data_IF_722116457243
#
_entry.id   IF_722116457243
#
_cell.length_a   1.000
_cell.length_b   1.000
_cell.length_c   1.000
_cell.angle_alpha   90.00
_cell.angle_beta   90.00
_cell.angle_gamma   90.00
#
_symmetry.space_group_name_H-M   'P 1'
#
loop_
_entity.id
_entity.type
_entity.pdbx_description
1 polymer ?
#
# COMPACT_ATOMS: atom_id res chain seq x y z
N UNK A 1 23.06 -2.80 -4.74
CA UNK A 1 22.77 -4.25 -4.56
C UNK A 1 21.83 -4.24 -5.97
N UNK A 2 21.86 -4.91 -7.01
CA UNK A 2 20.83 -4.67 -8.30
C UNK A 2 19.55 -5.27 -7.74
N UNK A 3 18.26 -4.56 -7.45
CA UNK A 3 16.91 -5.07 -7.38
C UNK A 3 16.63 -6.12 -8.65
N UNK A 4 16.75 -7.25 -8.32
CA UNK A 4 16.25 -8.21 -9.32
C UNK A 4 15.18 -8.25 -9.73
N UNK A 5 13.61 -7.90 -8.67
CA UNK A 5 12.56 -7.76 -9.09
C UNK A 5 11.93 -6.60 -9.41
N UNK A 6 10.49 -6.22 -10.04
CA UNK A 6 10.27 -5.17 -10.00
C UNK A 6 8.81 -5.22 -9.90
N UNK A 7 7.99 -4.58 -8.76
CA UNK A 7 6.33 -4.65 -9.14
C UNK A 7 6.00 -3.02 -9.52
N UNK A 8 5.40 -3.42 -10.18
CA UNK A 8 4.27 -1.83 -10.64
C UNK A 8 3.03 -2.54 -10.20
N UNK A 9 2.13 -1.51 -9.31
CA UNK A 9 1.22 -1.40 -9.00
C UNK A 9 -0.01 -0.05 -9.50
N UNK A 10 -0.74 -0.39 -10.53
CA UNK A 10 -1.40 0.99 -11.40
C UNK A 10 -2.43 1.08 -10.94
N UNK A 11 -3.29 2.16 -11.25
CA UNK A 11 -4.53 2.93 -10.96
C UNK A 11 -5.57 2.65 -11.75
N UNK A 12 -5.30 2.58 -13.00
CA UNK A 12 -5.74 2.55 -14.29
C UNK A 12 -5.49 1.99 -15.03
N UNK A 13 -4.94 0.97 -15.10
CA UNK A 13 -4.02 -0.26 -15.69
C UNK A 13 -4.02 -1.61 -15.48
N UNK A 14 -3.51 -2.37 -15.82
CA UNK A 14 -3.22 -3.67 -15.40
C UNK A 14 -1.44 -3.48 -14.65
N UNK A 15 -1.58 -4.17 -13.56
CA UNK A 15 -0.06 -4.38 -12.94
C UNK A 15 1.11 -4.86 -13.70
N UNK A 16 2.26 -4.84 -12.81
CA UNK A 16 3.01 -5.39 -13.95
C UNK A 16 4.11 -5.83 -12.82
N UNK A 17 4.93 -7.18 -13.05
CA UNK A 17 5.90 -7.43 -12.42
C UNK A 17 6.78 -8.44 -13.31
N UNK A 18 8.06 -7.76 -13.04
CA UNK A 18 9.28 -8.55 -13.73
C UNK A 18 10.58 -9.03 -12.96
N UNK A 19 11.38 -9.83 -13.96
CA UNK A 19 12.62 -10.61 -13.22
C UNK A 19 13.47 -9.77 -14.12
N UNK A 20 14.26 -8.89 -13.72
CA UNK A 20 14.96 -7.36 -14.27
C UNK A 20 16.31 -8.87 -14.46
N UNK A 21 16.92 -9.65 -13.88
CA UNK A 21 17.87 -10.59 -14.47
C UNK A 21 17.81 -11.32 -15.74
N UNK A 22 16.63 -11.89 -15.41
CA UNK A 22 16.27 -12.37 -17.01
C UNK A 22 15.52 -11.72 -17.85
N UNK A 23 15.17 -10.18 -17.78
CA UNK A 23 14.20 -9.23 -18.38
C UNK A 23 14.55 -8.02 -18.57
N UNK A 24 15.66 -7.56 -18.69
CA UNK A 24 16.63 -6.40 -17.90
C UNK A 24 15.42 -4.85 -18.94
N UNK A 25 14.63 -5.29 -20.06
CA UNK A 25 14.14 -4.37 -20.87
C UNK A 25 12.53 -4.52 -20.71
N UNK A 26 11.99 -5.89 -19.37
CA UNK A 26 10.80 -5.05 -18.57
C UNK A 26 9.70 -5.65 -20.01
N UNK A 27 10.02 -6.56 -21.19
CA UNK A 27 9.47 -7.15 -21.88
C UNK A 27 7.99 -8.14 -22.00
N UNK A 28 7.99 -8.48 -20.75
CA UNK A 28 7.07 -9.92 -20.31
C UNK A 28 6.65 -9.32 -19.32
N UNK A 29 5.58 -8.78 -19.10
CA UNK A 29 4.96 -8.73 -17.83
C UNK A 29 3.98 -10.22 -17.00
N UNK A 30 4.76 -10.59 -15.96
CA UNK A 30 4.78 -12.04 -15.42
C UNK A 30 4.11 -11.80 -14.23
N UNK A 31 3.25 -10.76 -13.95
CA UNK A 31 1.63 -10.46 -12.64
C UNK A 31 0.90 -11.79 -12.84
N UNK A 32 0.58 -12.63 -13.55
CA UNK A 32 -0.53 -13.67 -13.20
C UNK A 32 0.57 -15.25 -13.22
N UNK A 33 2.03 -14.84 -13.46
CA UNK A 33 2.65 -15.94 -13.62
C UNK A 33 2.52 -16.34 -12.08
N UNK A 34 2.16 -18.30 -12.26
CA UNK A 34 1.87 -18.62 -10.46
C UNK A 34 3.46 -18.88 -9.93
N UNK A 35 4.57 -19.00 -10.84
CA UNK A 35 5.76 -19.37 -10.28
C UNK A 35 6.34 -18.33 -9.54
N UNK A 36 5.88 -17.13 -9.82
CA UNK A 36 6.54 -15.87 -9.14
C UNK A 36 5.48 -15.35 -8.09
N UNK A 37 4.46 -15.79 -7.40
CA UNK A 37 3.28 -15.75 -7.18
C UNK A 37 4.37 -15.18 -5.68
N UNK A 38 5.08 -15.98 -4.94
CA UNK A 38 5.76 -15.99 -3.38
C UNK A 38 6.13 -14.46 -3.22
N UNK A 39 7.10 -14.45 -4.23
CA UNK A 39 8.40 -13.00 -4.42
C UNK A 39 7.63 -11.55 -4.85
N UNK A 40 6.29 -11.81 -6.00
CA UNK A 40 5.51 -10.65 -6.00
C UNK A 40 4.62 -10.13 -5.09
N UNK A 41 3.60 -11.31 -3.88
CA UNK A 41 2.88 -11.24 -3.09
C UNK A 41 4.01 -10.48 -1.88
N UNK A 42 5.25 -10.99 -1.81
CA UNK A 42 5.99 -10.28 -0.86
C UNK A 42 6.35 -9.11 -1.07
N UNK A 43 6.75 -8.52 -1.85
CA UNK A 43 7.00 -7.29 -2.40
C UNK A 43 5.50 -6.33 -2.28
N UNK A 44 4.50 -7.09 -2.82
CA UNK A 44 3.20 -6.05 -2.51
C UNK A 44 2.71 -5.95 -1.18
N UNK A 45 3.17 -7.16 0.01
CA UNK A 45 3.03 -6.57 1.22
C UNK A 45 3.88 -5.36 1.89
N UNK A 46 5.25 -5.16 1.48
CA UNK A 46 6.09 -4.31 1.47
C UNK A 46 5.50 -3.13 1.39
N UNK A 47 5.17 -2.59 0.04
CA UNK A 47 4.59 -1.78 -0.43
C UNK A 47 3.64 -1.20 0.56
N UNK A 48 2.45 -1.83 0.57
CA UNK A 48 1.37 -1.73 1.72
C UNK A 48 2.00 -1.32 2.72
N UNK A 49 2.81 -1.93 3.45
CA UNK A 49 3.51 -1.45 4.89
C UNK A 49 3.59 -0.09 4.42
N UNK A 50 4.77 0.16 3.47
CA UNK A 50 5.45 1.45 3.26
C UNK A 50 3.92 2.78 2.59
N UNK A 51 3.28 2.24 2.42
CA UNK A 51 2.42 3.28 2.08
C UNK A 51 1.39 3.68 3.44
N UNK A 52 1.60 2.41 4.51
CA UNK A 52 0.54 3.00 5.61
C UNK A 52 1.45 3.80 6.34
N UNK A 53 2.63 3.11 6.29
CA UNK A 53 4.10 4.00 7.06
C UNK A 53 4.06 5.54 6.88
N UNK A 54 4.05 5.63 5.52
CA UNK A 54 3.72 7.00 4.38
C UNK A 54 2.43 7.61 4.62
N UNK A 55 1.41 7.52 5.07
CA UNK A 55 -0.04 7.77 4.97
C UNK A 55 -0.36 7.74 3.92
N UNK A 56 -0.11 6.87 2.84
CA UNK A 56 -0.42 7.17 1.30
C UNK A 56 -2.11 7.43 1.10
N UNK A 57 -2.28 8.59 -0.01
CA UNK A 57 -3.69 8.85 -0.01
C UNK A 57 -4.64 7.15 -0.82
N UNK A 58 -3.81 6.86 -1.38
CA UNK A 58 -4.36 5.20 -2.39
C UNK A 58 -4.06 3.90 -1.00
N UNK A 59 -4.00 4.20 0.39
CA UNK A 59 -3.74 3.04 0.98
C UNK A 59 -5.19 2.82 1.15
N UNK A 60 -5.66 1.84 0.21
CA UNK A 60 -7.59 1.74 0.36
C UNK A 60 -7.69 0.35 0.10
N UNK A 61 -8.81 -0.74 0.36
CA UNK A 61 -8.59 -1.61 -0.30
C UNK A 61 -8.39 -2.33 -1.50
N UNK A 62 -8.84 -1.10 -2.81
CA UNK A 62 -8.64 -1.57 -3.82
C UNK A 62 -7.09 -1.58 -4.36
N UNK A 63 -6.27 -1.21 -3.76
CA UNK A 63 -4.15 -1.23 -3.75
C UNK A 63 -4.08 -2.71 -2.39
N UNK A 64 -5.16 -3.19 -1.81
CA UNK A 64 -4.86 -4.24 -0.74
C UNK A 64 -5.42 -5.45 -1.78
N UNK A 65 -6.26 -5.42 -2.00
CA UNK A 65 -6.78 -6.86 -2.45
C UNK A 65 -6.65 -6.62 -4.13
N UNK A 66 -5.65 -6.81 -4.19
CA UNK A 66 -5.30 -7.32 -6.20
C UNK A 66 -6.04 -9.07 -6.21
N UNK A 67 -6.40 -9.51 -7.34
CA UNK A 67 -6.86 -10.62 -7.94
C UNK A 67 -5.77 -11.74 -8.18
N UNK A 68 -4.21 -10.98 -8.38
CA UNK A 68 -3.18 -11.93 -8.56
C UNK A 68 -2.88 -12.48 -6.86
N UNK A 69 -2.71 -11.27 -6.05
CA UNK A 69 -2.05 -11.65 -4.61
C UNK A 69 -2.94 -12.24 -3.58
N UNK A 70 -2.68 -13.04 -2.89
CA UNK A 70 -2.91 -13.73 -1.48
C UNK A 70 -2.97 -13.01 -0.38
N UNK A 71 -2.44 -11.68 -0.60
CA UNK A 71 -2.02 -10.56 0.52
C UNK A 71 -3.96 -10.33 0.70
N UNK A 72 -4.60 -10.58 1.74
CA UNK A 72 -6.18 -10.32 2.27
C UNK A 72 -5.58 -9.53 3.22
N UNK A 73 -5.30 -8.30 2.98
CA UNK A 73 -5.05 -6.98 4.26
C UNK A 73 -6.47 -6.31 3.62
N UNK A 74 -7.71 -6.67 5.37
CA UNK A 74 -8.88 -6.21 4.98
C UNK A 74 -8.70 -5.10 6.45
N UNK A 75 -7.21 -4.04 6.55
CA UNK A 75 -7.01 -3.11 7.08
C UNK A 75 -7.68 -2.15 7.47
N UNK A 76 -9.34 -1.93 6.77
CA UNK A 76 -10.09 -0.75 7.34
C UNK A 76 -9.56 0.26 8.42
N UNK A 77 -9.44 1.14 8.08
CA UNK A 77 -9.00 2.40 9.06
C UNK A 77 -7.77 2.28 9.97
N UNK A 78 -6.89 0.37 9.37
CA UNK A 78 -5.87 0.90 10.28
C UNK A 78 -4.80 2.01 9.77
N UNK A 79 -3.73 1.91 10.51
CA UNK A 79 -2.61 3.62 10.19
C UNK A 79 -3.33 4.47 10.68
N UNK A 80 -2.18 5.79 10.56
CA UNK A 80 -2.91 6.88 11.33
C UNK A 80 -3.26 7.96 10.11
N UNK A 81 -4.22 8.68 10.67
CA UNK A 81 -5.04 9.75 9.98
C UNK A 81 -4.05 11.16 9.64
N UNK A 82 -4.57 11.66 8.78
CA UNK A 82 -3.98 13.11 8.85
C UNK A 82 -4.86 14.59 9.05
N UNK A 83 -4.78 14.02 10.44
CA UNK A 83 -6.10 15.07 10.87
C UNK A 83 -5.31 16.41 11.46
N UNK A 84 -5.82 17.45 11.58
CA UNK A 84 -5.11 18.78 11.83
C UNK A 84 -5.07 18.41 13.48
N UNK A 85 -4.19 18.91 14.46
CA UNK A 85 -3.73 19.14 15.87
C UNK A 85 -5.29 20.07 16.21
N UNK A 86 -5.37 19.95 17.39
CA UNK A 86 -6.60 20.77 18.29
C UNK A 86 -6.01 22.22 17.87
N UNK A 87 -6.49 23.41 17.58
CA UNK A 87 -5.87 24.74 17.49
C UNK A 87 -7.13 25.30 18.54
N UNK A 88 -7.87 24.49 19.11
CA UNK A 88 -8.79 25.90 19.92
C UNK A 88 -9.60 26.41 19.49
N UNK A 89 -9.88 26.61 17.49
CA UNK A 89 -11.00 27.27 17.25
C UNK A 89 -12.27 26.23 16.86
N UNK A 90 -12.13 25.46 16.60
CA UNK A 90 -13.61 24.29 16.12
C UNK A 90 -13.47 23.50 17.52
N UNK A 91 -14.16 22.09 17.24
CA UNK A 91 -14.30 21.17 17.78
C UNK A 91 -13.21 20.10 17.57
N UNK A 92 -13.11 19.40 18.36
CA UNK A 92 -11.55 18.35 18.41
C UNK A 92 -12.20 17.46 17.22
N UNK A 93 -11.39 16.84 16.24
CA UNK A 93 -11.93 15.59 15.85
C UNK A 93 -11.48 14.61 16.48
N UNK A 94 -12.56 13.38 16.10
CA UNK A 94 -12.54 11.83 16.72
C UNK A 94 -12.45 11.06 15.68
N UNK A 95 -12.18 10.09 15.46
CA UNK A 95 -12.12 8.87 14.74
C UNK A 95 -13.60 8.26 14.31
N UNK A 96 -13.72 8.75 12.74
CA UNK A 96 -14.77 8.27 11.96
C UNK A 96 -15.54 6.86 12.21
N UNK A 97 -15.05 5.96 12.73
CA UNK A 97 -15.56 4.94 12.95
C UNK A 97 -16.26 4.65 14.14
N UNK A 98 -15.21 5.01 15.27
CA UNK A 98 -15.09 4.79 16.73
C UNK A 98 -16.09 6.07 17.40
N UNK A 99 -15.96 7.03 17.37
CA UNK A 99 -15.89 8.37 17.79
C UNK A 99 -15.35 8.38 19.07
N UNK A 100 -14.17 7.88 19.11
CA UNK A 100 -12.94 7.95 20.31
C UNK A 100 -12.29 9.17 19.86
N UNK A 101 -11.35 10.26 21.00
CA UNK A 101 -10.60 10.77 20.36
C UNK A 101 -8.79 10.28 19.65
N UNK A 102 -8.76 11.04 18.35
CA UNK A 102 -7.64 10.59 17.92
C UNK A 102 -6.66 10.95 18.56
N UNK A 103 -5.65 9.89 18.45
CA UNK A 103 -3.81 9.97 18.60
C UNK A 103 -3.60 10.24 17.64
N UNK A 104 -2.84 12.00 17.81
CA UNK A 104 -1.86 12.80 17.25
C UNK A 104 -0.23 12.14 17.55
N UNK A 105 0.47 11.73 16.14
CA UNK A 105 1.61 10.74 16.22
C UNK A 105 2.71 11.43 15.73
N UNK A 106 2.23 13.06 15.13
CA UNK A 106 3.40 13.69 14.36
C UNK A 106 3.55 15.28 15.15
N UNK A 107 4.86 15.78 15.15
CA UNK A 107 5.34 16.94 15.98
C UNK A 107 5.49 17.47 14.62
N UNK A 108 5.17 18.67 14.59
CA UNK A 108 5.06 19.64 13.30
C UNK A 108 6.62 20.07 13.66
#
# INVERSE_FOLDING_TARGET
MEERYKLVVNLFDRDEFYDLERDPLEQVNLIDQPEYSAERDRMHGELLEWSYVRRDAFRSPQWEQRPWSESSRFALCRGKIRTTPPDGLGPDAHGYMTGLPIEYDFKL
#
